data_IF_449496899394
#
_entry.id   IF_449496899394
#
_cell.length_a   1.000
_cell.length_b   1.000
_cell.length_c   1.000
_cell.angle_alpha   90.00
_cell.angle_beta   90.00
_cell.angle_gamma   90.00
#
_symmetry.space_group_name_H-M   'P 1'
#
loop_
_entity.id
_entity.type
_entity.pdbx_description
1 polymer ?
#
# COMPACT_ATOMS: atom_id res chain seq x y z
N UNK A 1 -0.53 -31.43 -2.31
CA UNK A 1 -0.05 -30.21 -2.17
C UNK A 1 -0.28 -30.13 -3.80
N UNK A 2 -1.27 -29.50 -4.43
CA UNK A 2 -0.93 -28.58 -5.24
C UNK A 2 -1.43 -26.90 -5.56
N UNK A 3 -1.18 -25.82 -5.77
CA UNK A 3 -1.72 -24.88 -6.32
C UNK A 3 -3.27 -24.51 -6.36
N UNK A 4 -3.67 -23.41 -5.22
CA UNK A 4 -4.93 -22.90 -5.38
C UNK A 4 -4.50 -21.31 -5.71
N UNK A 5 -5.91 -21.69 -7.06
CA UNK A 5 -6.56 -20.07 -7.46
C UNK A 5 -5.55 -19.45 -8.21
N UNK A 6 -5.94 -20.18 -9.69
CA UNK A 6 -6.43 -19.11 -10.69
C UNK A 6 -6.69 -18.04 -10.15
N UNK A 7 -5.99 -16.73 -10.39
CA UNK A 7 -6.49 -15.38 -10.22
C UNK A 7 -6.41 -15.12 -11.64
N UNK A 8 -8.15 -15.07 -12.31
CA UNK A 8 -9.17 -14.42 -13.35
C UNK A 8 -9.04 -13.17 -12.86
N UNK A 9 -7.98 -12.89 -14.05
CA UNK A 9 -7.66 -11.43 -14.20
C UNK A 9 -9.39 -10.56 -15.69
N UNK A 10 -10.34 -10.61 -14.41
CA UNK A 10 -11.30 -9.86 -15.02
C UNK A 10 -11.43 -8.56 -15.77
N UNK A 11 -11.19 -8.88 -17.14
CA UNK A 11 -11.12 -7.38 -18.00
C UNK A 11 -12.68 -6.69 -17.78
N UNK A 12 -12.52 -5.58 -17.09
CA UNK A 12 -13.61 -4.51 -16.69
C UNK A 12 -13.18 -3.05 -16.93
N UNK A 13 -12.61 -2.57 -18.28
CA UNK A 13 -12.57 -1.02 -18.31
C UNK A 13 -11.80 -0.16 -17.07
N UNK A 14 -11.07 -0.96 -16.06
CA UNK A 14 -10.49 0.20 -15.06
C UNK A 14 -8.78 -0.29 -14.89
N UNK A 15 -8.09 0.14 -14.74
CA UNK A 15 -6.89 -0.17 -15.18
C UNK A 15 -6.37 -0.91 -13.64
N UNK A 16 -6.07 -1.97 -13.89
CA UNK A 16 -5.41 -3.20 -12.93
C UNK A 16 -3.96 -2.76 -12.40
N UNK A 17 -3.67 -2.17 -11.77
CA UNK A 17 -2.49 -1.80 -11.40
C UNK A 17 -1.67 -3.14 -10.12
N UNK A 18 -0.43 -3.76 -10.66
CA UNK A 18 -0.16 -4.85 -9.61
C UNK A 18 0.70 -3.79 -8.60
N UNK A 19 0.25 -3.65 -7.43
CA UNK A 19 0.42 -3.34 -6.01
C UNK A 19 0.87 -4.49 -4.87
N UNK A 20 2.04 -3.61 -4.67
CA UNK A 20 2.48 -4.60 -3.26
C UNK A 20 1.42 -4.61 -2.27
N UNK A 21 0.75 -5.01 -1.22
CA UNK A 21 0.24 -4.88 -0.33
C UNK A 21 0.36 -3.78 0.71
N UNK A 22 1.63 -3.62 1.29
CA UNK A 22 2.09 -2.74 1.83
C UNK A 22 2.08 -1.10 1.15
N UNK A 23 2.40 -1.12 -0.21
CA UNK A 23 2.10 -0.02 -1.00
C UNK A 23 0.68 0.57 -0.84
N UNK A 24 -0.29 -0.59 -1.46
CA UNK A 24 -1.87 -0.29 -1.27
C UNK A 24 -2.32 0.09 -0.07
N UNK A 25 -1.53 -0.37 1.18
CA UNK A 25 -2.05 0.53 2.20
C UNK A 25 -1.42 1.69 2.41
N UNK A 26 -0.21 2.19 2.03
CA UNK A 26 0.06 3.64 1.99
C UNK A 26 -0.73 4.22 1.10
N UNK A 27 -1.44 3.88 0.40
CA UNK A 27 -1.86 5.10 -0.96
C UNK A 27 -3.42 4.90 -0.22
N UNK A 28 -3.87 3.80 0.71
CA UNK A 28 -5.19 3.72 0.90
C UNK A 28 -5.41 5.16 1.96
N UNK A 29 -3.99 4.55 2.82
CA UNK A 29 -4.57 5.73 4.23
C UNK A 29 -4.10 7.03 3.66
N UNK A 30 -3.12 7.51 2.71
CA UNK A 30 -3.05 8.83 2.14
C UNK A 30 -4.27 9.36 1.78
N UNK A 31 -5.32 8.49 0.70
CA UNK A 31 -6.30 8.83 0.32
C UNK A 31 -7.16 8.99 1.11
N UNK A 32 -7.23 7.92 2.51
CA UNK A 32 -8.37 8.33 3.90
C UNK A 32 -8.17 9.64 4.36
N UNK A 33 -6.86 10.37 4.38
CA UNK A 33 -6.73 11.44 4.74
C UNK A 33 -5.94 11.39 5.88
N UNK A 34 -5.11 9.96 6.06
CA UNK A 34 -4.23 9.88 7.37
C UNK A 34 -3.00 10.96 6.69
N UNK A 35 -2.78 12.34 8.17
CA UNK A 35 -1.82 12.80 7.55
C UNK A 35 -0.55 12.32 8.75
N UNK A 36 -0.69 11.37 9.50
CA UNK A 36 0.28 10.88 10.78
C UNK A 36 0.71 9.21 10.84
N UNK A 37 1.94 9.04 10.35
CA UNK A 37 2.48 7.49 11.00
C UNK A 37 3.24 7.44 11.85
N UNK A 38 2.93 6.80 13.12
CA UNK A 38 4.08 6.66 14.17
C UNK A 38 4.45 5.13 13.85
N UNK A 39 5.39 4.48 13.12
CA UNK A 39 5.55 2.95 13.10
C UNK A 39 6.87 2.67 13.61
N UNK A 40 7.21 1.81 14.08
CA UNK A 40 8.48 1.60 14.47
C UNK A 40 8.75 -0.19 13.61
N UNK A 41 9.91 0.62 12.40
CA UNK A 41 10.25 -0.45 11.25
C UNK A 41 10.90 -1.61 12.16
N UNK A 42 9.70 -2.85 12.07
CA UNK A 42 9.78 -4.43 12.07
C UNK A 42 9.39 -4.81 10.36
N UNK A 43 10.42 -6.12 9.91
CA UNK A 43 10.08 -7.02 9.23
C UNK A 43 8.61 -7.90 9.22
N UNK A 44 7.84 -7.26 8.17
CA UNK A 44 7.85 -6.67 6.85
C UNK A 44 7.22 -5.66 6.57
N UNK A 45 6.99 -5.14 7.60
CA UNK A 45 6.56 -3.45 7.31
C UNK A 45 7.16 -2.39 7.23
N UNK A 46 9.09 -2.63 7.31
CA UNK A 46 9.66 -1.54 6.66
C UNK A 46 9.25 -0.46 5.75
N UNK A 47 8.45 -1.27 4.85
CA UNK A 47 8.00 -0.75 3.39
C UNK A 47 6.85 0.51 3.35
N UNK A 48 6.06 -0.11 4.64
CA UNK A 48 5.03 1.08 4.62
C UNK A 48 5.64 2.32 5.37
N UNK A 49 6.21 1.90 6.75
CA UNK A 49 7.09 3.18 6.84
C UNK A 49 7.95 3.56 5.99
N UNK A 50 8.50 3.45 4.85
CA UNK A 50 9.44 3.86 4.36
C UNK A 50 8.40 4.67 3.03
N UNK A 51 7.59 3.90 2.61
CA UNK A 51 6.31 4.62 2.16
C UNK A 51 5.81 6.22 2.52
N UNK A 52 5.20 5.61 3.94
CA UNK A 52 4.84 6.81 4.26
C UNK A 52 5.87 7.82 5.06
N UNK A 53 6.81 7.39 5.09
CA UNK A 53 7.96 8.62 5.37
C UNK A 53 7.81 9.66 4.15
N UNK A 54 7.97 9.22 3.24
CA UNK A 54 8.10 9.83 1.89
C UNK A 54 6.98 10.97 1.34
N UNK A 55 6.03 10.06 1.61
CA UNK A 55 4.71 10.52 0.81
C UNK A 55 3.61 11.25 2.05
N UNK A 56 3.95 11.36 3.19
CA UNK A 56 3.29 12.25 4.17
C UNK A 56 3.97 13.82 3.91
N UNK A 57 5.28 13.68 3.89
CA UNK A 57 5.40 15.31 3.30
C UNK A 57 4.88 15.98 2.50
N UNK A 58 4.44 15.00 1.07
CA UNK A 58 3.77 15.32 0.26
C UNK A 58 2.42 16.37 0.44
N UNK A 59 1.79 15.22 1.54
CA UNK A 59 0.50 15.67 1.71
C UNK A 59 0.12 16.56 3.25
N UNK A 60 1.11 16.95 3.81
CA UNK A 60 1.35 18.05 4.75
C UNK A 60 1.22 17.06 6.14
N UNK A 61 1.48 15.83 5.95
CA UNK A 61 1.38 14.95 7.43
C UNK A 61 2.61 15.24 8.09
N UNK A 62 2.63 14.65 9.20
CA UNK A 62 3.76 14.33 10.20
C UNK A 62 3.91 12.94 10.20
#
# INVERSE_FOLDING_TARGET
MPRKADIKEKSDGCRTIFCHGNQAVVEGALAAGCRFFGGYPITPSTEIAEGMARRLPLVGGV
#
